data_IF_400548377630
#
_entry.id   IF_400548377630
#
_cell.length_a   1.000
_cell.length_b   1.000
_cell.length_c   1.000
_cell.angle_alpha   90.00
_cell.angle_beta   90.00
_cell.angle_gamma   90.00
#
_symmetry.space_group_name_H-M   'P 1'
#
loop_
_entity.id
_entity.type
_entity.pdbx_description
1 polymer ?
#
# COMPACT_ATOMS: atom_id res chain seq x y z
N UNK A 1 2.83 10.05 1.51
CA UNK A 1 3.10 10.97 1.89
C UNK A 1 2.58 12.14 2.08
N UNK A 2 1.58 12.19 0.41
CA UNK A 2 0.32 13.29 0.45
C UNK A 2 1.86 14.58 1.37
N UNK A 3 2.37 15.06 1.03
CA UNK A 3 3.65 16.33 0.64
C UNK A 3 3.64 17.36 -0.36
N UNK A 4 3.09 16.81 -1.63
CA UNK A 4 3.43 17.23 -3.02
C UNK A 4 3.68 18.65 -3.13
N UNK A 5 2.22 19.41 -2.39
CA UNK A 5 2.36 21.24 -2.72
C UNK A 5 3.01 21.64 -1.15
N UNK A 6 3.26 20.91 -0.08
CA UNK A 6 3.89 21.17 1.09
C UNK A 6 5.23 20.86 1.81
N UNK A 7 6.14 19.96 1.02
CA UNK A 7 7.38 19.69 0.96
C UNK A 7 8.59 21.24 0.94
N UNK A 8 8.93 21.36 2.16
CA UNK A 8 9.93 22.89 1.94
C UNK A 8 11.05 22.65 1.57
N UNK A 9 11.44 21.60 0.84
CA UNK A 9 12.67 21.02 0.28
C UNK A 9 12.65 20.29 -0.75
N UNK A 10 13.95 20.02 -1.15
CA UNK A 10 13.82 18.64 -2.30
C UNK A 10 13.14 17.60 -1.85
N UNK A 11 12.60 16.48 -2.57
CA UNK A 11 11.59 15.30 -2.17
C UNK A 11 12.33 14.07 -2.11
N UNK A 12 13.94 14.34 -2.84
CA UNK A 12 14.55 13.19 -2.70
C UNK A 12 15.42 13.59 -1.35
N UNK A 13 15.85 14.08 -0.56
CA UNK A 13 16.09 14.47 0.61
C UNK A 13 15.43 14.64 1.70
N UNK A 14 14.15 14.53 1.57
CA UNK A 14 13.25 13.73 2.67
C UNK A 14 12.35 12.61 2.37
N UNK A 15 12.94 12.04 1.39
CA UNK A 15 12.64 10.59 1.08
C UNK A 15 13.76 9.93 2.25
N UNK A 16 14.95 10.65 2.04
CA UNK A 16 15.79 10.36 2.66
C UNK A 16 16.37 10.48 4.11
N UNK A 17 15.51 11.55 4.33
CA UNK A 17 15.23 12.03 5.74
C UNK A 17 14.32 11.02 6.68
N UNK A 18 13.02 10.27 5.83
CA UNK A 18 12.02 9.23 6.77
C UNK A 18 12.80 7.85 6.62
N UNK A 19 14.23 7.57 5.51
CA UNK A 19 14.92 6.30 5.22
C UNK A 19 15.87 6.17 6.48
N UNK A 20 16.25 7.61 6.88
CA UNK A 20 17.20 7.12 7.76
C UNK A 20 16.49 6.86 9.62
N UNK A 21 14.86 6.97 10.23
CA UNK A 21 14.33 6.42 11.18
C UNK A 21 14.92 5.24 11.60
N UNK A 22 15.26 4.57 10.99
CA UNK A 22 15.79 3.30 11.08
C UNK A 22 16.92 3.04 11.67
N UNK A 23 17.81 3.65 12.04
CA UNK A 23 18.81 4.15 12.67
C UNK A 23 18.71 4.72 13.81
N UNK A 24 17.20 5.35 13.90
CA UNK A 24 17.17 6.41 15.12
C UNK A 24 16.07 5.95 16.52
N UNK A 25 15.25 4.61 15.71
CA UNK A 25 14.79 4.24 16.89
C UNK A 25 14.31 2.34 16.11
N UNK A 26 14.29 1.39 17.61
CA UNK A 26 14.22 -0.02 17.67
C UNK A 26 12.82 0.10 17.36
N UNK A 27 11.88 1.05 17.99
CA UNK A 27 10.66 0.68 17.84
C UNK A 27 9.79 1.75 16.93
N UNK A 28 9.54 1.53 15.42
CA UNK A 28 8.50 2.03 14.52
C UNK A 28 7.76 1.50 14.38
N UNK A 29 6.66 2.15 14.00
CA UNK A 29 5.22 2.29 13.27
C UNK A 29 4.91 1.26 12.37
N UNK A 30 3.93 0.00 11.79
CA UNK A 30 3.74 -0.56 11.03
C UNK A 30 3.14 0.41 10.06
N UNK A 31 3.83 0.47 9.03
CA UNK A 31 3.27 1.11 7.74
C UNK A 31 2.00 0.78 6.95
N UNK A 32 0.88 0.69 6.63
CA UNK A 32 -0.43 0.61 5.68
C UNK A 32 -0.76 1.26 4.74
N UNK A 33 -0.94 0.98 3.64
CA UNK A 33 -1.37 1.46 2.38
C UNK A 33 -3.05 1.47 2.02
N UNK A 34 -3.91 1.94 2.11
CA UNK A 34 -5.38 1.49 2.16
C UNK A 34 -5.71 2.20 0.58
N UNK A 35 -6.83 1.62 0.33
CA UNK A 35 -7.45 2.19 -0.62
C UNK A 35 -9.33 1.70 -0.86
N UNK A 36 -9.89 2.45 -0.23
CA UNK A 36 -11.58 2.30 -0.32
C UNK A 36 -12.09 3.07 -1.37
N UNK A 37 -11.12 3.33 -2.48
CA UNK A 37 -11.85 3.57 -3.71
C UNK A 37 -12.08 2.80 -5.09
N UNK A 38 -11.54 1.24 -4.77
CA UNK A 38 -11.41 0.35 -5.68
C UNK A 38 -13.15 0.11 -5.93
N UNK A 39 -13.04 0.17 -7.56
CA UNK A 39 -14.51 0.09 -8.24
C UNK A 39 -14.20 -1.02 -9.00
N UNK A 40 -15.25 -1.76 -9.43
CA UNK A 40 -15.37 -2.84 -10.54
C UNK A 40 -15.38 -2.26 -12.01
N UNK A 41 -15.51 -3.32 -13.01
CA UNK A 41 -15.80 -2.56 -14.63
C UNK A 41 -17.04 -2.14 -14.62
N UNK A 42 -18.09 -1.94 -13.76
CA UNK A 42 -19.26 -1.18 -14.23
C UNK A 42 -19.08 0.24 -13.30
N UNK A 43 -18.11 0.52 -12.06
CA UNK A 43 -17.86 1.62 -11.86
C UNK A 43 -18.49 1.62 -10.54
N UNK A 44 -18.82 0.61 -10.08
CA UNK A 44 -19.50 0.67 -8.58
C UNK A 44 -18.59 0.75 -7.56
N UNK A 45 -18.41 1.07 -6.38
CA UNK A 45 -17.71 0.49 -5.60
C UNK A 45 -17.71 -0.55 -5.11
N UNK A 46 -16.51 -1.28 -4.62
CA UNK A 46 -16.74 -2.34 -4.10
C UNK A 46 -16.47 -2.72 -2.23
N UNK A 47 -15.89 -1.37 -1.83
CA UNK A 47 -16.25 -1.41 -0.57
C UNK A 47 -16.78 0.42 -0.51
N UNK A 48 -17.84 -0.14 0.91
CA UNK A 48 -18.89 0.81 1.17
C UNK A 48 -18.35 2.00 1.64
N UNK A 49 -17.22 1.69 2.14
CA UNK A 49 -16.80 3.00 2.96
C UNK A 49 -16.89 3.55 4.16
N UNK A 50 -16.84 4.88 4.21
CA UNK A 50 -17.90 5.60 5.83
C UNK A 50 -16.84 4.89 6.98
N UNK A 51 -18.19 4.72 7.95
CA UNK A 51 -18.22 4.06 9.02
C UNK A 51 -17.50 2.10 8.88
N UNK A 52 -18.04 1.75 7.78
CA UNK A 52 -17.40 0.41 8.01
C UNK A 52 -15.96 0.25 7.67
N UNK A 53 -15.38 1.69 6.94
CA UNK A 53 -13.56 1.53 7.43
C UNK A 53 -13.04 0.90 8.81
N UNK A 54 -13.84 1.74 9.77
CA UNK A 54 -13.56 0.66 11.06
C UNK A 54 -13.09 -0.95 10.67
N UNK A 55 -13.30 -1.47 10.29
CA UNK A 55 -13.45 -3.43 10.15
C UNK A 55 -12.22 -3.27 9.70
N UNK A 56 -11.31 -2.42 8.74
CA UNK A 56 -9.76 -2.45 7.83
C UNK A 56 -9.47 -2.11 8.74
N UNK A 57 -9.33 -1.14 10.05
CA UNK A 57 -8.94 -0.26 10.76
C UNK A 57 -8.69 -1.32 11.86
N UNK A 58 -9.69 -2.04 12.35
CA UNK A 58 -9.38 -3.30 13.31
C UNK A 58 -8.74 -4.10 12.99
N UNK A 59 -8.12 -4.56 11.61
CA UNK A 59 -7.22 -5.33 11.21
C UNK A 59 -6.23 -5.18 11.45
N UNK A 60 -5.29 -3.63 11.06
CA UNK A 60 -4.61 -3.17 11.10
C UNK A 60 -4.19 -3.09 12.10
N UNK A 61 -4.96 -2.70 13.46
CA UNK A 61 -4.77 -3.63 14.97
C UNK A 61 -4.48 -4.64 14.95
N UNK A 62 -5.17 -5.47 14.50
CA UNK A 62 -4.75 -6.53 14.67
C UNK A 62 -3.66 -7.26 14.05
N UNK A 63 -3.49 -6.50 13.03
CA UNK A 63 -1.50 -6.80 12.50
C UNK A 63 -0.77 -6.35 13.15
N UNK A 64 -1.05 -5.15 14.16
CA UNK A 64 0.07 -4.34 14.76
C UNK A 64 0.45 -5.32 16.53
N UNK A 65 -0.41 -5.42 16.45
CA UNK A 65 -0.76 -6.87 17.90
C UNK A 65 0.11 -8.69 17.65
N UNK A 66 -0.10 -8.65 16.19
CA UNK A 66 0.24 -9.82 15.41
C UNK A 66 -0.77 -11.03 16.12
N UNK A 67 -2.23 -10.37 15.90
CA UNK A 67 -3.41 -11.88 16.41
C UNK A 67 -3.88 -11.97 15.26
N UNK A 68 -3.39 -11.76 13.80
CA UNK A 68 -3.79 -12.24 12.57
C UNK A 68 -2.56 -11.80 11.57
N UNK A 69 -2.44 -13.24 10.71
CA UNK A 69 -1.70 -12.99 9.62
C UNK A 69 -1.63 -12.65 8.38
N UNK A 70 -1.28 -12.11 7.09
CA UNK A 70 -1.77 -11.92 6.07
C UNK A 70 -1.12 -12.55 4.58
N UNK A 71 -1.65 -13.00 3.81
CA UNK A 71 -1.06 -13.22 2.27
C UNK A 71 0.20 -12.12 1.75
N UNK A 72 1.37 -12.68 1.69
CA UNK A 72 2.40 -12.11 1.09
C UNK A 72 2.20 -12.26 -0.42
N UNK A 73 2.73 -10.95 -0.93
CA UNK A 73 1.84 -10.41 -2.31
C UNK A 73 3.08 -9.42 -2.91
N UNK A 74 3.51 -9.41 -4.15
CA UNK A 74 4.91 -8.46 -4.85
C UNK A 74 4.34 -7.38 -4.02
N UNK A 75 2.89 -6.57 -3.88
CA UNK A 75 3.11 -5.14 -2.85
C UNK A 75 3.06 -5.04 -1.45
N UNK A 76 3.23 -6.19 -0.70
CA UNK A 76 3.62 -6.36 0.72
C UNK A 76 2.16 -7.36 1.02
N UNK A 77 1.84 -7.16 2.14
CA UNK A 77 1.30 -7.71 3.06
C UNK A 77 -0.54 -7.30 2.95
N UNK A 78 -1.60 -8.68 2.19
CA UNK A 78 -2.72 -7.84 2.45
C UNK A 78 -3.35 -8.87 3.36
N UNK A 79 -4.73 -8.36 3.67
CA UNK A 79 -5.66 -9.46 4.64
C UNK A 79 -5.82 -10.01 4.04
N UNK A 80 -6.09 -11.92 5.19
CA UNK A 80 -7.06 -12.65 4.00
C UNK A 80 -8.31 -11.98 3.87
N UNK A 81 -9.33 -13.09 3.22
CA UNK A 81 -10.54 -12.34 3.00
C UNK A 81 -11.44 -12.41 4.29
N UNK A 82 -11.00 -13.69 5.06
CA UNK A 82 -11.92 -14.46 6.25
C UNK A 82 -11.64 -13.62 7.27
N UNK A 83 -9.99 -12.46 7.92
CA UNK A 83 -9.71 -11.87 8.93
C UNK A 83 -10.47 -10.37 8.10
N UNK A 84 -11.12 -9.87 6.92
CA UNK A 84 -12.07 -8.73 7.80
C UNK A 84 -13.83 -9.40 7.74
N UNK A 85 -13.73 -8.77 9.04
CA UNK A 85 -15.93 -8.93 8.93
C UNK A 85 -16.62 -8.08 8.26
N UNK A 86 -17.15 -9.12 7.14
CA UNK A 86 -17.88 -8.68 6.01
C UNK A 86 -19.73 -8.45 6.85
N UNK A 87 -20.05 -9.09 8.02
CA UNK A 87 -21.14 -9.14 8.34
C UNK A 87 -22.18 -7.81 8.26
N UNK A 88 -23.20 -8.16 7.65
CA UNK A 88 -23.99 -6.65 7.72
C UNK A 88 -23.70 -5.66 6.30
N UNK A 89 -22.77 -5.99 5.73
CA UNK A 89 -22.54 -5.42 4.66
C UNK A 89 -23.32 -5.98 3.38
N UNK A 90 -23.87 -5.08 2.38
CA UNK A 90 -24.32 -5.49 1.24
C UNK A 90 -23.43 -5.58 0.33
N UNK A 91 -22.42 -6.99 0.24
CA UNK A 91 -21.56 -7.25 -1.01
C UNK A 91 -21.82 -7.85 -1.38
N UNK A 92 -21.13 -8.67 -2.74
CA UNK A 92 -21.31 -9.40 -3.86
C UNK A 92 -20.46 -10.48 -3.34
N UNK A 93 -20.72 -11.67 -3.92
CA UNK A 93 -19.62 -13.13 -3.68
C UNK A 93 -18.33 -12.82 -3.52
N UNK A 94 -18.06 -11.85 -4.85
CA UNK A 94 -16.46 -11.81 -5.53
C UNK A 94 -16.03 -10.27 -5.06
N UNK A 95 -16.85 -9.57 -4.17
CA UNK A 95 -16.55 -8.05 -3.99
C UNK A 95 -15.02 -8.50 -3.09
N UNK A 96 -15.07 -9.32 -2.39
CA UNK A 96 -13.91 -9.16 -1.38
C UNK A 96 -12.49 -10.03 -2.26
N UNK A 97 -12.90 -10.92 -3.32
CA UNK A 97 -11.62 -11.34 -3.74
C UNK A 97 -11.12 -10.22 -4.62
N UNK A 98 -12.12 -9.52 -5.45
CA UNK A 98 -11.51 -8.76 -6.42
C UNK A 98 -10.89 -6.85 -5.80
N UNK A 99 -11.43 -6.85 -4.31
CA UNK A 99 -10.82 -5.85 -3.70
C UNK A 99 -9.42 -6.58 -3.41
N UNK A 100 -9.01 -7.38 -2.94
CA UNK A 100 -7.84 -8.24 -2.61
C UNK A 100 -7.31 -8.59 -3.60
N UNK A 101 -7.05 -8.63 -5.24
CA UNK A 101 -6.24 -9.23 -6.33
C UNK A 101 -5.61 -8.30 -6.30
N UNK A 102 -4.35 -8.87 -6.81
CA UNK A 102 -3.12 -7.93 -7.06
C UNK A 102 -2.71 -8.17 -9.13
N UNK A 103 -3.24 -7.44 -9.51
CA UNK A 103 -3.22 -7.48 -11.10
C UNK A 103 -1.19 -7.09 -11.09
N UNK A 104 -1.33 -8.23 -11.94
CA UNK A 104 0.69 -7.56 -12.18
C UNK A 104 1.02 -7.38 -13.40
N UNK A 105 -0.03 -7.25 -14.31
CA UNK A 105 -0.20 -6.49 -15.35
C UNK A 105 0.32 -5.29 -14.61
N UNK A 106 -1.01 -4.37 -14.22
CA UNK A 106 -1.17 -2.98 -14.02
C UNK A 106 -0.96 -2.56 -13.31
N UNK A 107 0.21 -3.42 -11.97
CA UNK A 107 0.93 -2.78 -11.31
C UNK A 107 2.64 -2.69 -11.58
N UNK A 108 2.61 -3.64 -12.89
CA UNK A 108 3.81 -3.23 -13.59
C UNK A 108 3.94 -1.76 -14.50
N UNK A 109 2.88 -1.51 -14.95
CA UNK A 109 2.65 -0.22 -15.40
C UNK A 109 2.90 0.74 -14.47
N UNK A 110 2.20 0.54 -13.22
CA UNK A 110 2.18 1.34 -12.29
C UNK A 110 3.60 1.55 -11.68
N UNK A 111 4.40 0.78 -11.73
CA UNK A 111 5.72 0.62 -11.33
C UNK A 111 7.11 1.44 -12.46
N UNK A 112 6.26 1.26 -13.67
CA UNK A 112 7.00 1.84 -14.64
C UNK A 112 6.41 3.65 -14.45
N UNK A 113 5.25 3.81 -14.27
CA UNK A 113 5.52 5.12 -13.94
C UNK A 113 5.94 5.95 -12.39
N UNK A 114 6.22 5.13 -11.37
CA UNK A 114 6.61 5.37 -10.36
C UNK A 114 8.17 5.45 -10.47
N UNK A 115 8.97 4.85 -11.94
CA UNK A 115 9.88 4.57 -11.89
C UNK A 115 10.69 5.70 -12.71
N UNK A 116 9.81 6.51 -13.65
CA UNK A 116 9.62 7.83 -14.44
C UNK A 116 9.52 8.87 -13.39
N UNK A 117 8.90 8.73 -12.77
CA UNK A 117 8.71 9.68 -11.31
C UNK A 117 9.78 10.01 -10.59
N UNK A 118 10.59 8.84 -10.07
CA UNK A 118 11.66 8.97 -9.28
C UNK A 118 12.93 9.49 -10.29
N UNK A 119 13.05 9.19 -11.37
CA UNK A 119 14.00 9.46 -12.31
C UNK A 119 14.16 11.53 -12.54
N UNK A 120 12.82 11.99 -12.12
CA UNK A 120 12.85 13.38 -12.51
C UNK A 120 13.49 14.00 -11.04
N UNK A 121 14.07 13.02 -10.44
CA UNK A 121 15.12 13.35 -9.18
C UNK A 121 16.48 13.20 -9.19
N UNK A 122 17.08 12.69 -10.49
CA UNK A 122 17.84 11.85 -11.06
C UNK A 122 19.02 11.57 -9.63
N UNK A 123 20.32 12.08 -9.60
CA UNK A 123 21.24 10.61 -8.61
C UNK A 123 20.94 11.09 -7.19
N UNK A 124 19.86 11.83 -6.81
CA UNK A 124 19.58 12.71 -4.94
C UNK A 124 18.93 11.33 -4.99
N UNK A 125 18.05 10.40 -5.49
CA UNK A 125 16.81 9.23 -5.60
C UNK A 125 18.36 8.39 -4.32
N UNK A 126 17.43 8.15 -3.11
CA UNK A 126 17.89 7.26 -2.13
C UNK A 126 17.89 6.06 -3.01
N UNK A 127 19.52 5.39 -2.92
CA UNK A 127 19.45 4.22 -3.54
C UNK A 127 18.59 2.59 -2.79
N UNK A 128 18.29 3.17 -1.49
CA UNK A 128 17.80 1.83 -0.92
C UNK A 128 16.24 2.53 -1.46
N UNK A 129 15.33 3.33 -2.05
CA UNK A 129 14.04 4.10 -2.52
C UNK A 129 14.41 3.05 -4.19
N UNK A 130 15.73 3.44 -4.74
CA UNK A 130 15.75 2.20 -5.74
C UNK A 130 15.82 1.13 -5.80
N UNK A 131 16.37 0.49 -4.85
CA UNK A 131 16.58 -1.41 -4.25
C UNK A 131 14.81 -1.72 -4.20
N UNK A 132 14.06 -0.82 -3.62
CA UNK A 132 12.78 -1.99 -3.04
C UNK A 132 11.90 -1.41 -4.44
N UNK A 133 12.32 -0.67 -5.02
CA UNK A 133 11.28 -0.16 -6.67
C UNK A 133 12.10 -1.56 -7.45
N UNK A 134 13.20 -2.21 -7.48
CA UNK A 134 13.81 -2.98 -8.20
C UNK A 134 12.63 -4.27 -8.08
N UNK A 135 12.91 -4.67 -6.68
CA UNK A 135 12.90 -5.61 -5.83
C UNK A 135 11.14 -5.68 -5.75
N UNK A 136 10.48 -4.95 -6.48
CA UNK A 136 9.12 -5.43 -5.99
C UNK A 136 8.24 -5.41 -7.75
N UNK A 137 9.64 -4.72 -8.86
CA UNK A 137 9.21 -5.40 -10.15
C UNK A 137 9.58 -6.60 -10.31
N UNK A 138 10.82 -7.33 -9.87
CA UNK A 138 11.13 -8.17 -10.01
C UNK A 138 10.07 -9.12 -9.63
N UNK A 139 9.76 -9.33 -8.12
CA UNK A 139 8.37 -10.00 -7.75
C UNK A 139 7.55 -10.02 -8.72
N UNK A 140 6.74 -9.10 -9.01
CA UNK A 140 5.48 -8.66 -9.92
C UNK A 140 5.57 -9.90 -11.19
N UNK A 141 7.46 -10.39 -11.45
CA UNK A 141 7.93 -11.13 -12.59
C UNK A 141 8.23 -10.64 -13.81
#
# INVERSE_FOLDING_TARGET
MAMKPFCGYNFADYWDHWLQFDNRSDNLPKMFHVNWFRRDDDGRFLWPGFGDNLRVLRWIIDRCENRVEADETPIGFLPRAEDIDTNGLDMQENDMATLLNVDKASWREELKSVGEYLQEFGDRVPEKLKDEHRKILESLG
#
